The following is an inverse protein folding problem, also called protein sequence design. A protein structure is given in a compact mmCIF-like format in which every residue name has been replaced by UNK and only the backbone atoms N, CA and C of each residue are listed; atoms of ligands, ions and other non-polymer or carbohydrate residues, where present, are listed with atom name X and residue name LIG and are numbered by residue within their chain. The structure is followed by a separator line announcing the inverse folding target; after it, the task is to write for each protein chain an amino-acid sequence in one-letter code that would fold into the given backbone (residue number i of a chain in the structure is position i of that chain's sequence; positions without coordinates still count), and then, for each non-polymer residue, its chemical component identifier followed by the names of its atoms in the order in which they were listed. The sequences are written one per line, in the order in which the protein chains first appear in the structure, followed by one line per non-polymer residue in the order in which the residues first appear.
data_IF_919114613444
#
_entry.id   IF_919114613444
#
_cell.length_a   1.000
_cell.length_b   1.000
_cell.length_c   1.000
_cell.angle_alpha   90.00
_cell.angle_beta   90.00
_cell.angle_gamma   90.00
#
_symmetry.space_group_name_H-M   'P 1'
#
loop_
_entity.id
_entity.type
_entity.pdbx_description
1 polymer ?
#
# COMPACT_ATOMS: atom_id res chain seq x y z
N UNK A 1 -10.82 -15.88 -1.33
CA UNK A 1 -10.61 -14.99 -2.52
C UNK A 1 -11.81 -14.95 -3.72
N UNK A 2 -11.74 -13.80 -4.03
CA UNK A 2 -12.86 -14.25 -5.29
C UNK A 2 -12.34 -14.70 -6.60
N UNK A 3 -13.29 -15.32 -7.29
CA UNK A 3 -13.15 -15.33 -8.33
C UNK A 3 -12.87 -14.29 -9.76
N UNK A 4 -12.34 -14.42 -10.73
CA UNK A 4 -12.39 -12.94 -11.76
C UNK A 4 -13.35 -12.56 -12.28
N UNK A 5 -14.78 -13.23 -12.45
CA UNK A 5 -15.90 -13.00 -12.74
C UNK A 5 -16.63 -11.94 -11.23
N UNK A 6 -16.64 -12.49 -9.76
CA UNK A 6 -16.78 -12.31 -9.18
C UNK A 6 -16.10 -10.93 -8.93
N UNK A 7 -14.84 -9.94 -9.27
CA UNK A 7 -14.44 -8.98 -8.77
C UNK A 7 -14.60 -8.29 -10.27
N UNK A 8 -14.56 -8.62 -11.14
CA UNK A 8 -15.30 -8.06 -12.55
C UNK A 8 -16.90 -7.44 -11.78
N UNK A 9 -17.27 -8.44 -11.45
CA UNK A 9 -18.55 -7.62 -11.30
C UNK A 9 -18.96 -6.56 -10.07
N UNK A 10 -18.09 -7.00 -8.87
CA UNK A 10 -18.09 -6.19 -7.92
C UNK A 10 -17.32 -4.50 -8.43
N UNK A 11 -16.19 -4.40 -9.18
CA UNK A 11 -15.54 -3.69 -9.83
C UNK A 11 -16.79 -2.63 -10.47
N UNK A 12 -17.55 -3.35 -11.20
CA UNK A 12 -18.48 -2.62 -12.03
C UNK A 12 -19.45 -1.93 -11.26
N UNK A 13 -20.26 -2.84 -10.02
CA UNK A 13 -20.78 -2.10 -9.36
C UNK A 13 -20.20 -0.50 -8.12
N UNK A 14 -19.02 -1.07 -8.02
CA UNK A 14 -18.26 0.23 -7.28
C UNK A 14 -18.28 1.29 -8.95
N UNK A 15 -17.58 1.22 -9.60
CA UNK A 15 -17.78 1.93 -11.02
C UNK A 15 -18.53 2.77 -11.19
N UNK A 16 -20.11 2.32 -11.14
CA UNK A 16 -21.07 2.94 -11.03
C UNK A 16 -22.12 3.16 -10.29
N UNK A 17 -21.64 3.19 -8.87
CA UNK A 17 -22.11 3.76 -7.28
C UNK A 17 -21.07 4.42 -6.71
N UNK A 18 -19.94 4.47 -7.03
CA UNK A 18 -18.78 5.41 -6.56
C UNK A 18 -18.83 6.77 -6.78
N UNK A 19 -18.73 7.87 -6.04
CA UNK A 19 -18.60 9.04 -6.30
C UNK A 19 -17.99 9.60 -7.33
N UNK A 20 -18.19 10.62 -8.34
CA UNK A 20 -17.18 11.32 -8.95
C UNK A 20 -15.76 12.02 -8.39
N UNK A 21 -14.85 10.92 -9.24
CA UNK A 21 -13.86 11.16 -8.87
C UNK A 21 -12.70 12.63 -9.11
N UNK A 22 -13.95 13.52 -9.69
CA UNK A 22 -13.27 14.94 -9.80
C UNK A 22 -13.71 15.80 -8.53
N UNK A 23 -14.70 14.90 -7.77
CA UNK A 23 -15.07 15.85 -6.01
C UNK A 23 -16.55 15.90 -6.41
N UNK A 24 -17.38 16.27 -7.46
CA UNK A 24 -18.68 16.47 -7.69
C UNK A 24 -19.16 15.80 -6.71
N UNK A 25 -20.55 16.59 -5.75
CA UNK A 25 -20.96 16.03 -4.66
C UNK A 25 -20.33 15.56 -3.87
N UNK A 26 -19.34 16.23 -3.25
CA UNK A 26 -18.25 15.83 -1.86
C UNK A 26 -18.41 17.16 -1.06
N UNK A 27 -18.82 16.79 0.15
CA UNK A 27 -19.41 17.94 0.98
C UNK A 27 -18.26 18.46 1.59
N UNK A 28 -17.06 17.39 1.83
CA UNK A 28 -16.28 17.12 3.05
C UNK A 28 -14.72 17.97 2.62
N UNK A 29 -14.72 19.26 2.65
CA UNK A 29 -13.51 20.05 2.33
C UNK A 29 -12.27 19.25 2.31
N UNK A 30 -11.80 18.66 3.37
CA UNK A 30 -10.63 17.55 3.18
C UNK A 30 -10.41 16.59 2.39
N UNK A 31 -11.34 15.92 2.03
CA UNK A 31 -11.35 14.82 0.59
C UNK A 31 -12.06 15.52 -0.18
N UNK A 32 -12.48 17.11 -0.67
CA UNK A 32 -12.37 17.50 -1.81
C UNK A 32 -11.06 17.80 -2.46
N UNK A 33 -10.55 18.05 -1.44
CA UNK A 33 -8.73 18.90 -1.31
C UNK A 33 -8.02 17.46 -1.57
N UNK A 34 -8.30 16.24 -1.06
CA UNK A 34 -7.77 15.24 -1.18
C UNK A 34 -7.87 14.41 -3.06
N UNK A 35 -9.00 14.81 -3.22
CA UNK A 35 -9.42 14.48 -4.77
C UNK A 35 -8.88 15.18 -5.13
N UNK A 36 -9.03 16.92 -5.33
CA UNK A 36 -8.04 17.57 -6.13
C UNK A 36 -6.85 17.88 -6.46
N UNK A 37 -6.61 17.68 -5.42
CA UNK A 37 -4.77 18.22 -5.10
C UNK A 37 -3.75 16.51 -5.43
N UNK A 38 -4.42 15.65 -4.88
CA UNK A 38 -3.53 14.54 -4.33
C UNK A 38 -3.97 13.29 -5.36
N UNK A 39 -4.93 12.79 -5.66
CA UNK A 39 -5.74 11.93 -6.54
C UNK A 39 -5.72 12.48 -8.20
N UNK A 40 -6.19 13.35 -8.41
CA UNK A 40 -5.92 14.08 -9.77
C UNK A 40 -4.66 14.86 -9.94
N UNK A 41 -3.55 15.06 -9.36
CA UNK A 41 -2.04 15.38 -9.52
C UNK A 41 -1.67 14.78 -11.03
N UNK A 42 -1.83 15.21 -11.99
CA UNK A 42 -1.25 15.36 -13.11
C UNK A 42 0.65 15.60 -13.42
N UNK A 43 1.02 16.52 -12.04
CA UNK A 43 2.40 16.95 -12.13
C UNK A 43 3.03 16.01 -12.72
N UNK A 44 4.07 15.90 -13.92
CA UNK A 44 5.64 15.05 -14.17
C UNK A 44 6.48 14.73 -13.07
N UNK A 45 6.64 13.91 -12.58
CA UNK A 45 7.45 14.06 -11.23
C UNK A 45 8.84 13.10 -11.85
N UNK A 46 9.98 13.80 -11.67
CA UNK A 46 11.12 12.81 -12.22
C UNK A 46 11.35 11.10 -11.89
N UNK A 47 10.66 11.64 -10.25
CA UNK A 47 10.42 9.60 -9.60
C UNK A 47 9.69 8.83 -10.71
N UNK A 48 8.46 9.07 -11.30
CA UNK A 48 7.99 8.57 -12.04
C UNK A 48 8.51 7.62 -13.47
N UNK A 49 9.74 8.51 -13.79
CA UNK A 49 10.39 7.84 -15.25
C UNK A 49 11.34 6.74 -14.35
N UNK A 50 11.85 7.19 -13.36
CA UNK A 50 12.94 6.48 -12.79
C UNK A 50 12.42 4.92 -12.14
N UNK A 51 10.84 5.29 -11.28
CA UNK A 51 10.38 3.79 -11.00
C UNK A 51 10.32 2.89 -12.34
N UNK A 52 9.40 3.75 -13.23
CA UNK A 52 9.61 2.55 -13.88
C UNK A 52 9.96 2.25 -15.37
N UNK A 53 10.84 3.46 -15.73
CA UNK A 53 12.64 2.91 -16.02
C UNK A 53 12.66 1.29 -15.37
N UNK A 54 12.55 1.18 -13.74
CA UNK A 54 13.15 -0.33 -13.13
C UNK A 54 12.02 -0.71 -13.52
N UNK A 55 10.95 -0.60 -13.41
CA UNK A 55 9.72 -2.01 -13.50
C UNK A 55 9.81 -2.35 -14.90
N UNK A 56 10.21 -1.58 -15.94
CA UNK A 56 10.63 -2.11 -17.13
C UNK A 56 11.63 -3.42 -18.06
N UNK A 57 13.03 -2.67 -16.78
CA UNK A 57 13.64 -3.90 -16.73
C UNK A 57 13.23 -4.76 -16.04
N UNK A 58 12.85 -4.96 -14.70
CA UNK A 58 12.50 -5.85 -14.02
C UNK A 58 11.33 -7.43 -14.84
N UNK A 59 10.57 -6.04 -15.40
CA UNK A 59 9.24 -7.23 -16.35
C UNK A 59 10.06 -8.34 -17.47
N UNK A 60 11.48 -7.53 -17.64
CA UNK A 60 12.28 -8.53 -18.80
C UNK A 60 13.30 -9.67 -18.13
N UNK A 61 13.33 -9.49 -16.99
CA UNK A 61 14.03 -10.19 -16.41
C UNK A 61 13.66 -11.67 -15.65
N UNK A 62 14.59 -12.74 -16.59
CA UNK A 62 14.30 -14.15 -16.33
C UNK A 62 15.15 -14.83 -15.21
N UNK A 63 15.51 -14.16 -14.54
CA UNK A 63 16.26 -14.51 -13.15
C UNK A 63 15.60 -15.43 -12.99
N UNK A 64 15.87 -16.72 -12.17
CA UNK A 64 14.54 -17.52 -11.29
C UNK A 64 15.23 -17.33 -9.79
N UNK A 65 13.96 -17.09 -9.27
CA UNK A 65 14.52 -16.95 -7.86
C UNK A 65 13.54 -18.27 -7.00
N UNK A 66 13.99 -18.70 -6.04
CA UNK A 66 13.12 -19.98 -5.08
C UNK A 66 12.74 -19.34 -3.82
N UNK A 67 11.40 -18.61 -4.14
CA UNK A 67 11.13 -18.42 -2.97
C UNK A 67 9.99 -19.41 -1.96
N UNK A 68 10.59 -19.06 -0.25
CA UNK A 68 9.44 -19.98 0.20
C UNK A 68 8.15 -18.78 0.74
N UNK A 69 7.12 -18.98 0.43
CA UNK A 69 6.17 -18.24 0.30
C UNK A 69 5.53 -18.25 1.78
N UNK A 70 5.60 -17.11 2.64
CA UNK A 70 5.22 -16.64 4.30
C UNK A 70 4.25 -16.36 4.32
N UNK A 71 3.49 -15.71 3.11
CA UNK A 71 2.04 -15.26 3.60
C UNK A 71 0.11 -15.95 2.46
N UNK A 72 -0.61 -15.53 2.15
CA UNK A 72 -1.48 -15.84 1.87
C UNK A 72 -1.11 -17.04 0.65
N UNK A 73 0.07 -17.03 0.47
CA UNK A 73 0.12 -17.53 -1.04
C UNK A 73 -0.27 -16.93 -1.83
N UNK A 74 0.96 -17.22 -3.49
CA UNK A 74 0.15 -16.28 -5.12
C UNK A 74 -0.56 -17.39 -5.22
N UNK A 75 -1.90 -16.55 -6.20
CA UNK A 75 -2.83 -17.60 -7.24
C UNK A 75 -2.35 -17.62 -8.35
N UNK A 76 -1.69 -17.44 -8.68
CA UNK A 76 -0.72 -17.79 -9.94
C UNK A 76 0.45 -18.76 -10.31
N UNK A 77 1.05 -19.04 -9.35
CA UNK A 77 1.84 -20.20 -8.91
C UNK A 77 2.23 -21.26 -7.42
N UNK A 78 1.66 -22.36 -8.24
CA UNK A 78 2.09 -23.35 -6.96
C UNK A 78 3.21 -23.81 -6.98
N UNK A 79 4.69 -23.00 -7.37
CA UNK A 79 6.33 -23.58 -7.57
C UNK A 79 6.51 -22.88 -6.76
N UNK A 80 7.72 -23.12 -5.88
CA UNK A 80 8.58 -22.45 -4.60
C UNK A 80 9.85 -21.48 -6.11
N UNK A 81 9.21 -21.55 -7.37
CA UNK A 81 10.52 -21.17 -8.05
C UNK A 81 9.52 -20.22 -9.21
N UNK A 82 9.83 -18.77 -9.10
CA UNK A 82 8.95 -17.72 -9.86
C UNK A 82 10.30 -17.18 -10.58
N UNK A 83 10.53 -16.09 -12.11
CA UNK A 83 11.17 -15.52 -12.34
C UNK A 83 10.75 -13.84 -11.42
N UNK A 84 12.14 -13.23 -12.18
CA UNK A 84 11.69 -11.35 -11.59
C UNK A 84 10.93 -10.52 -12.35
N UNK A 85 10.70 -11.18 -13.56
CA UNK A 85 9.67 -10.69 -14.64
C UNK A 85 8.10 -11.06 -14.08
N UNK A 86 8.05 -12.69 -13.50
CA UNK A 86 6.83 -13.10 -12.90
C UNK A 86 6.26 -12.10 -11.64
N UNK A 87 7.40 -12.19 -10.67
CA UNK A 87 6.86 -10.97 -9.58
C UNK A 87 6.87 -9.53 -9.91
N UNK A 88 7.18 -9.10 -11.02
CA UNK A 88 7.08 -7.90 -11.63
C UNK A 88 5.64 -7.84 -12.33
N UNK A 89 5.64 -8.70 -12.90
CA UNK A 89 3.90 -8.58 -13.69
C UNK A 89 2.94 -8.83 -12.55
N UNK A 90 3.00 -9.62 -11.35
CA UNK A 90 1.71 -9.93 -10.87
C UNK A 90 1.41 -9.80 -9.27
N UNK A 91 2.81 -9.24 -8.93
CA UNK A 91 2.59 -8.76 -7.25
C UNK A 91 2.86 -7.09 -7.39
N UNK A 92 3.57 -6.61 -8.67
CA UNK A 92 3.65 -4.75 -8.60
C UNK A 92 2.70 -4.45 -8.35
N UNK A 93 2.48 -3.34 -7.25
CA UNK A 93 1.16 -2.47 -7.85
C UNK A 93 1.22 -1.80 -9.39
N UNK A 94 0.03 -1.63 -10.31
CA UNK A 94 -0.12 -0.92 -11.10
C UNK A 94 0.42 0.44 -10.97
N UNK A 95 1.24 1.02 -12.20
CA UNK A 95 1.80 2.75 -11.88
C UNK A 95 0.69 3.53 -11.47
N UNK A 96 -0.12 3.41 -11.64
CA UNK A 96 -1.43 4.45 -11.07
C UNK A 96 -1.61 4.75 -9.51
N UNK A 97 -1.34 3.19 -8.88
CA UNK A 97 -1.62 2.95 -7.45
C UNK A 97 0.12 3.84 -6.50
N UNK A 98 0.88 3.26 -7.52
CA UNK A 98 2.00 3.65 -7.34
C UNK A 98 2.69 4.86 -7.35
N UNK A 99 1.96 5.65 -8.36
CA UNK A 99 1.96 7.21 -8.29
C UNK A 99 1.14 7.50 -7.03
N UNK A 100 -0.26 7.37 -6.74
CA UNK A 100 -0.90 7.87 -6.06
C UNK A 100 -0.12 7.65 -4.56
N UNK A 101 0.42 6.79 -4.08
CA UNK A 101 1.21 6.54 -3.05
C UNK A 101 2.35 7.49 -3.17
N UNK A 102 2.77 7.46 -4.08
CA UNK A 102 4.20 8.91 -4.39
C UNK A 102 3.62 10.46 -3.75
N UNK A 103 2.66 10.50 -4.46
CA UNK A 103 1.11 11.80 -4.26
C UNK A 103 1.30 12.48 -2.94
N UNK A 104 1.05 11.33 -2.44
CA UNK A 104 0.39 11.04 -0.79
C UNK A 104 1.58 11.37 0.12
N UNK A 105 2.47 10.88 0.10
CA UNK A 105 3.49 10.90 0.65
C UNK A 105 4.50 12.06 0.39
N UNK A 106 4.62 12.60 -0.87
CA UNK A 106 4.67 13.95 -1.42
C UNK A 106 4.14 15.30 -0.73
N UNK A 107 2.56 15.22 -0.32
CA UNK A 107 1.45 15.98 -0.02
C UNK A 107 1.99 16.34 1.75
N UNK A 108 1.75 14.65 2.28
CA UNK A 108 1.07 14.91 3.93
C UNK A 108 2.68 14.95 4.52
N UNK A 109 4.30 14.54 3.55
CA UNK A 109 5.32 14.58 4.35
C UNK A 109 6.00 14.08 5.41
N UNK A 110 5.13 12.34 5.81
CA UNK A 110 5.02 11.78 6.87
C UNK A 110 7.09 12.06 7.26
N UNK A 111 7.40 11.32 8.43
CA UNK A 111 8.70 11.43 8.71
C UNK A 111 8.80 9.78 8.95
N UNK A 112 8.37 8.97 9.65
CA UNK A 112 8.52 7.87 9.66
C UNK A 112 6.85 6.58 8.53
N UNK A 113 7.69 6.66 7.63
CA UNK A 113 7.00 5.32 6.64
C UNK A 113 7.07 3.90 7.00
N UNK A 114 5.87 3.55 7.23
CA UNK A 114 6.24 1.55 7.55
C UNK A 114 5.70 0.80 5.86
N UNK A 115 6.07 0.22 5.61
CA UNK A 115 5.12 -0.57 4.34
C UNK A 115 5.61 -2.18 4.97
N UNK A 116 4.27 -2.97 4.68
CA UNK A 116 4.22 -4.30 4.94
C UNK A 116 4.14 -4.90 3.26
N UNK A 117 5.12 -5.91 2.76
CA UNK A 117 5.50 -6.40 1.87
C UNK A 117 6.40 -5.30 0.97
N UNK A 118 7.59 -5.61 0.80
CA UNK A 118 8.44 -4.76 -0.22
C UNK A 118 8.30 -5.56 -1.48
N UNK A 119 8.27 -6.51 -1.56
CA UNK A 119 8.51 -7.29 -2.91
C UNK A 119 9.58 -6.53 -3.85
N UNK A 120 9.80 -6.77 -4.60
CA UNK A 120 10.93 -5.73 -5.70
C UNK A 120 10.95 -4.60 -5.40
N UNK A 121 10.63 -3.92 -4.64
CA UNK A 121 11.02 -2.52 -3.77
C UNK A 121 10.53 -1.45 -5.19
N UNK A 122 9.32 -1.74 -5.91
CA UNK A 122 8.89 -0.83 -6.80
C UNK A 122 7.90 0.14 -5.80
N UNK A 123 7.12 -0.17 -4.95
CA UNK A 123 6.18 0.92 -4.50
C UNK A 123 7.16 1.32 -3.24
N UNK A 124 8.19 0.59 -2.83
CA UNK A 124 9.27 1.14 -1.93
C UNK A 124 9.76 2.56 -1.98
N UNK A 125 10.13 2.16 -3.55
CA UNK A 125 10.61 3.27 -4.34
C UNK A 125 10.46 4.55 -4.79
N UNK A 126 8.99 4.69 -4.81
CA UNK A 126 7.82 5.42 -5.09
C UNK A 126 7.82 6.41 -3.33
N UNK A 127 7.72 5.48 -2.42
CA UNK A 127 7.51 5.93 -0.83
C UNK A 127 8.88 7.34 -0.92
N UNK A 128 10.14 6.34 -1.21
CA UNK A 128 11.21 7.07 -0.69
C UNK A 128 11.66 8.26 -1.66
N UNK A 129 11.29 8.47 -2.84
CA UNK A 129 11.60 9.58 -3.75
C UNK A 129 10.88 10.56 -3.15
N UNK A 130 9.36 9.77 -2.88
CA UNK A 130 8.46 11.29 -2.43
C UNK A 130 8.99 12.12 -1.32
N UNK A 131 9.68 11.26 -0.28
CA UNK A 131 10.47 11.94 0.65
C UNK A 131 12.03 11.57 1.00
N UNK A 132 12.56 11.90 0.26
CA UNK A 132 14.35 10.89 0.84
C UNK A 132 14.44 11.38 2.53
N UNK A 133 14.23 12.19 2.73
CA UNK A 133 14.68 12.36 4.46
C UNK A 133 13.99 11.53 5.58
N UNK A 134 12.62 10.96 5.16
CA UNK A 134 12.20 10.10 5.72
C UNK A 134 12.53 9.02 6.40
N UNK A 135 12.36 8.71 8.06
CA UNK A 135 12.77 7.03 7.76
C UNK A 135 11.27 6.37 7.40
N UNK A 136 12.24 5.27 6.57
CA UNK A 136 11.26 4.41 5.41
C UNK A 136 11.74 2.92 5.84
N UNK A 137 11.08 2.08 6.45
CA UNK A 137 11.21 0.42 6.58
C UNK A 137 10.46 0.13 6.25
N UNK A 138 10.33 -1.24 5.33
CA UNK A 138 9.95 -1.80 4.85
C UNK A 138 10.14 -3.41 5.34
N UNK A 139 9.40 -3.86 5.32
CA UNK A 139 9.31 -5.59 5.84
C UNK A 139 8.68 -6.35 4.65
N UNK A 140 9.82 -7.64 4.32
CA UNK A 140 10.00 -8.36 3.56
C UNK A 140 9.62 -9.75 4.19
N UNK A 141 8.88 -10.89 3.40
CA UNK A 141 8.91 -12.24 3.72
C UNK A 141 10.60 -13.38 3.64
N UNK A 142 10.45 -12.75 2.09
CA UNK A 142 11.36 -13.91 1.69
C UNK A 142 12.79 -12.93 1.55
N UNK A 143 13.58 -13.90 2.00
CA UNK A 143 15.25 -13.20 1.83
C UNK A 143 15.86 -13.21 0.24
N UNK A 144 14.92 -13.98 -0.67
CA UNK A 144 15.90 -13.66 -2.16
C UNK A 144 14.90 -12.36 -2.60
N UNK A 145 13.66 -12.28 -2.50
CA UNK A 145 12.98 -11.41 -3.04
C UNK A 145 13.78 -10.01 -2.29
N UNK A 146 14.13 -9.67 -1.14
CA UNK A 146 14.40 -8.81 -0.06
C UNK A 146 16.02 -8.45 -0.99
N UNK A 147 17.28 -8.89 -1.70
CA UNK A 147 18.01 -9.29 -1.71
C UNK A 147 18.05 -8.59 -3.77
N UNK A 148 17.07 -8.60 -3.81
CA UNK A 148 16.56 -7.97 -5.27
C UNK A 148 16.49 -6.49 -5.18
N UNK A 149 15.47 -6.29 -4.32
CA UNK A 149 14.44 -4.74 -3.84
C UNK A 149 15.96 -4.38 -3.22
N UNK A 150 16.90 -4.83 -2.82
CA UNK A 150 18.29 -3.76 -1.96
C UNK A 150 18.92 -3.40 -2.97
N UNK A 151 19.54 -4.56 -4.55
CA UNK A 151 19.81 -4.08 -5.55
C UNK A 151 19.26 -3.22 -6.46
N UNK A 152 17.60 -3.02 -6.54
CA UNK A 152 16.96 -2.32 -7.09
C UNK A 152 16.96 -0.75 -6.28
N UNK A 153 16.93 -0.81 -5.26
CA UNK A 153 17.38 0.71 -4.27
C UNK A 153 18.79 1.16 -4.81
N UNK A 154 19.73 0.53 -4.36
CA UNK A 154 21.30 0.78 -5.34
C UNK A 154 21.17 1.21 -6.54
N UNK A 155 20.17 0.49 -7.67
CA UNK A 155 20.25 0.95 -9.08
C UNK A 155 19.75 2.39 -9.12
N UNK A 156 18.51 2.98 -7.93
CA UNK A 156 18.15 4.15 -7.91
C UNK A 156 18.94 4.75 -7.53
N UNK A 157 19.97 4.37 -6.63
CA UNK A 157 20.57 5.74 -5.67
C UNK A 157 19.76 6.32 -4.29
N UNK A 158 18.79 5.13 -3.76
CA UNK A 158 17.65 5.30 -2.83
C UNK A 158 18.80 5.13 -1.45
N UNK A 159 18.31 6.04 -0.77
CA UNK A 159 19.32 5.97 0.97
C UNK A 159 18.22 5.66 1.73
N UNK A 160 18.41 5.62 3.21
CA UNK A 160 17.46 5.55 3.97
C UNK A 160 16.89 5.04 3.96
N UNK A 161 16.51 3.65 3.30
CA UNK A 161 15.18 2.41 3.23
C UNK A 161 16.29 0.93 3.78
N UNK A 162 15.26 0.95 4.91
CA UNK A 162 15.69 -0.16 5.78
C UNK A 162 14.78 -1.42 5.78
N UNK A 163 15.27 -2.05 4.81
CA UNK A 163 14.56 -3.82 4.95
C UNK A 163 15.00 -4.79 5.99
N UNK A 164 13.40 -5.14 6.94
CA UNK A 164 13.38 -6.30 8.10
C UNK A 164 12.77 -7.63 7.02
N UNK A 165 14.23 -8.28 7.12
CA UNK A 165 13.29 -9.82 6.68
C UNK A 165 12.67 -10.66 7.51
N UNK A 166 12.04 -11.49 6.95
CA UNK A 166 11.03 -12.12 7.76
C UNK A 166 9.48 -12.08 8.16
N UNK A 167 9.22 -13.19 8.15
CA UNK A 167 7.47 -13.14 8.95
C UNK A 167 6.85 -11.90 9.62
N UNK A 168 5.51 -11.20 9.39
CA UNK A 168 5.21 -10.03 9.48
C UNK A 168 4.59 -10.39 11.34
N UNK A 169 4.31 -11.25 11.31
CA UNK A 169 3.89 -11.99 12.36
C UNK A 169 5.18 -11.67 13.78
N UNK A 170 6.10 -12.02 13.37
CA UNK A 170 7.18 -12.22 13.93
C UNK A 170 8.19 -10.78 14.30
N UNK A 171 8.28 -10.07 13.22
CA UNK A 171 9.34 -8.97 13.22
C UNK A 171 8.10 -7.62 13.23
N UNK A 172 7.00 -7.76 12.92
CA UNK A 172 6.50 -6.33 12.45
C UNK A 172 6.26 -5.65 14.12
N UNK A 173 5.99 -6.06 15.51
CA UNK A 173 5.97 -6.06 16.49
C UNK A 173 6.97 -5.28 17.17
N UNK A 174 8.48 -5.79 16.61
CA UNK A 174 9.83 -5.06 17.34
C UNK A 174 10.25 -4.14 16.26
N UNK A 175 9.55 -3.78 15.38
CA UNK A 175 9.30 -2.54 14.43
C UNK A 175 9.04 -1.62 14.95
N UNK A 176 7.69 -1.66 15.34
CA UNK A 176 6.58 -0.97 15.55
C UNK A 176 7.34 -0.06 17.03
N UNK A 177 7.16 -1.28 17.75
CA UNK A 177 8.01 -0.48 19.15
C UNK A 177 9.61 0.09 19.19
N UNK A 178 9.89 -0.11 17.90
CA UNK A 178 11.63 0.79 17.85
C UNK A 178 11.24 2.27 17.12
N UNK A 179 10.25 2.53 16.58
CA UNK A 179 9.60 4.21 16.17
C UNK A 179 9.10 4.81 16.78
N UNK A 180 8.98 5.85 16.84
CA UNK A 180 8.28 6.70 17.80
C UNK A 180 6.87 7.22 17.19
N UNK A 181 6.27 6.97 16.12
CA UNK A 181 5.38 7.10 15.72
C UNK A 181 5.52 6.33 14.27
N UNK A 182 4.20 6.37 13.80
CA UNK A 182 3.83 5.94 12.41
C UNK A 182 2.72 6.64 11.79
N UNK A 183 3.35 7.45 10.79
CA UNK A 183 2.90 8.61 10.42
C UNK A 183 2.47 8.30 8.80
N UNK A 184 2.79 7.49 8.01
CA UNK A 184 2.38 6.66 7.09
C UNK A 184 2.44 5.27 7.13
N UNK A 185 2.00 4.26 7.03
CA UNK A 185 2.15 2.94 6.74
C UNK A 185 1.06 2.19 5.23
N UNK A 186 1.66 1.72 4.57
CA UNK A 186 1.26 1.28 3.31
C UNK A 186 1.09 -0.75 3.91
N UNK A 187 0.37 -1.56 4.03
CA UNK A 187 -0.17 -2.74 4.30
C UNK A 187 -0.53 -3.40 3.34
N UNK A 188 0.71 -3.94 2.17
CA UNK A 188 0.20 -4.77 1.25
C UNK A 188 0.94 -6.43 1.62
N UNK A 189 0.17 -7.27 2.28
CA UNK A 189 0.70 -8.76 2.72
C UNK A 189 -0.44 -9.34 3.70
N UNK A 190 -0.12 -10.68 3.23
CA UNK A 190 -0.87 -11.58 3.98
C UNK A 190 -2.72 -11.63 3.65
N UNK A 191 -2.98 -10.35 2.88
CA UNK A 191 -4.47 -10.58 2.40
C UNK A 191 -5.58 -11.29 2.78
N UNK A 192 -5.35 -11.97 4.41
CA UNK A 192 -6.33 -12.80 5.42
C UNK A 192 -7.04 -11.37 6.21
N UNK A 193 -8.22 -11.72 6.83
CA UNK A 193 -8.73 -11.07 7.98
C UNK A 193 -8.14 -10.72 9.07
N UNK A 194 -8.19 -12.03 9.54
CA UNK A 194 -7.39 -11.93 11.20
C UNK A 194 -5.81 -11.13 10.52
N UNK A 195 -5.00 -11.80 9.81
CA UNK A 195 -3.90 -10.84 10.01
C UNK A 195 -3.68 -9.33 9.92
N UNK A 196 -5.30 -8.84 8.87
CA UNK A 196 -4.68 -7.72 8.57
C UNK A 196 -5.67 -7.01 9.81
N UNK A 197 -6.67 -7.43 10.32
CA UNK A 197 -6.86 -6.83 11.64
C UNK A 197 -6.14 -6.67 12.73
N UNK A 198 -5.19 -8.07 12.69
CA UNK A 198 -3.92 -7.79 13.57
C UNK A 198 -2.74 -6.70 13.55
N UNK A 199 -2.86 -6.63 12.54
CA UNK A 199 -1.79 -5.70 11.66
C UNK A 199 -2.35 -4.29 11.84
N UNK A 200 -3.38 -3.79 11.97
CA UNK A 200 -4.06 -2.43 12.08
C UNK A 200 -3.88 -2.18 13.51
N UNK A 201 -4.35 -3.35 14.77
CA UNK A 201 -4.50 -3.05 15.84
C UNK A 201 -3.13 -2.39 16.48
N UNK A 202 -1.81 -3.93 15.82
CA UNK A 202 -0.33 -2.95 16.51
C UNK A 202 0.09 -1.73 15.88
N UNK A 203 -0.55 -1.27 15.04
CA UNK A 203 -0.17 0.09 14.55
C UNK A 203 -0.92 1.30 15.37
N UNK A 204 -2.24 0.86 15.72
CA UNK A 204 -2.75 1.78 16.47
C UNK A 204 -2.20 2.58 17.47
N UNK A 205 -0.75 1.90 18.52
CA UNK A 205 -0.93 2.84 19.83
C UNK A 205 0.50 3.53 19.36
N UNK A 206 1.00 3.74 18.21
CA UNK A 206 1.92 4.71 17.45
C UNK A 206 1.26 5.30 16.53
N UNK A 207 -0.13 5.72 16.36
CA UNK A 207 -0.64 6.75 15.15
C UNK A 207 -0.99 7.79 16.05
N UNK A 208 -0.53 8.81 15.40
CA UNK A 208 -1.18 10.14 15.70
C UNK A 208 -2.12 10.86 14.97
N UNK A 209 -2.53 11.84 14.99
CA UNK A 209 -3.72 12.63 14.51
C UNK A 209 -3.90 12.82 13.04
N UNK A 210 -2.51 13.09 12.34
CA UNK A 210 -2.27 12.91 11.03
C UNK A 210 -1.58 11.81 10.14
N UNK A 211 -1.61 10.63 10.92
CA UNK A 211 -1.30 9.34 10.14
C UNK A 211 -2.13 8.92 9.20
N UNK A 212 -1.51 8.15 8.48
CA UNK A 212 -2.66 7.86 7.36
C UNK A 212 -1.89 6.21 6.94
N UNK A 213 -2.98 5.09 7.42
CA UNK A 213 -2.88 3.94 6.88
C UNK A 213 -3.54 3.65 5.52
N UNK A 214 -2.98 2.48 5.21
CA UNK A 214 -3.18 2.64 3.48
C UNK A 214 -2.95 0.78 3.46
N UNK A 215 -4.62 0.46 3.04
CA UNK A 215 -4.67 -1.36 2.90
C UNK A 215 -4.94 -1.45 1.52
N UNK A 216 -3.93 -2.48 1.19
CA UNK A 216 -4.46 -3.13 -0.09
C UNK A 216 -5.47 -4.53 -0.53
N UNK A 217 -5.77 -4.12 -1.48
CA UNK A 217 -6.79 -5.25 -2.16
C UNK A 217 -7.67 -5.73 -1.07
N UNK A 218 -8.27 -4.66 -0.46
CA UNK A 218 -9.54 -4.21 0.63
C UNK A 218 -11.12 -5.10 0.27
N UNK A 219 -11.11 -5.40 -1.62
CA UNK A 219 -12.44 -6.38 -2.14
C UNK A 219 -11.57 -7.26 -2.42
N UNK A 220 -10.47 -7.97 -2.53
CA UNK A 220 -9.65 -9.52 -3.05
C UNK A 220 -10.72 -10.00 -2.81
N UNK A 221 -11.17 -10.42 -1.47
CA UNK A 221 -11.75 -11.80 -0.54
C UNK A 221 -12.71 -10.98 -0.20
N UNK A 222 -13.86 -12.18 0.29
CA UNK A 222 -14.88 -11.79 1.66
C UNK A 222 -13.78 -11.78 2.69
N UNK A 223 -12.90 -11.92 3.45
CA UNK A 223 -12.20 -12.14 4.24
C UNK A 223 -11.43 -10.69 4.26
N UNK A 224 -10.82 -10.23 3.02
CA UNK A 224 -10.21 -9.03 3.28
C UNK A 224 -11.90 -7.64 3.31
N UNK A 225 -12.91 -8.22 2.47
CA UNK A 225 -13.81 -7.06 2.73
C UNK A 225 -14.23 -6.97 4.39
N UNK A 226 -14.05 -7.85 4.81
CA UNK A 226 -15.09 -8.25 6.26
C UNK A 226 -14.00 -7.42 7.61
N UNK A 227 -12.74 -7.90 6.86
CA UNK A 227 -11.34 -6.72 7.88
C UNK A 227 -11.87 -5.44 7.16
N UNK A 228 -12.00 -5.06 6.05
CA UNK A 228 -11.91 -3.46 5.93
C UNK A 228 -13.45 -3.45 6.22
N UNK A 229 -14.24 -3.44 6.71
CA UNK A 229 -15.44 -3.21 7.52
C UNK A 229 -14.97 -3.17 9.20
N UNK A 230 -14.63 -4.17 9.44
CA UNK A 230 -13.70 -4.20 11.01
C UNK A 230 -13.06 -2.83 11.11
N UNK A 231 -12.12 -2.46 10.41
CA UNK A 231 -11.09 -1.03 10.20
C UNK A 231 -12.15 0.03 9.84
N UNK A 232 -13.04 0.32 9.09
CA UNK A 232 -13.81 1.61 9.18
C UNK A 232 -14.60 1.30 10.30
N UNK A 233 -15.23 0.61 11.49
CA UNK A 233 -16.10 0.47 12.18
C UNK A 233 -15.19 0.79 13.28
N UNK A 234 -13.86 1.16 12.92
CA UNK A 234 -13.29 1.17 14.91
C UNK A 234 -13.15 2.77 15.24
N UNK A 235 -13.27 2.45 16.60
CA UNK A 235 -13.47 3.76 17.32
C UNK A 235 -12.85 5.21 17.07
N UNK A 236 -11.30 4.58 16.52
CA UNK A 236 -10.00 5.18 16.54
C UNK A 236 -10.41 6.07 14.76
N UNK A 237 -11.00 5.43 14.16
CA UNK A 237 -11.06 5.62 12.70
C UNK A 237 -12.21 7.07 12.18
N UNK A 238 -11.74 8.07 12.01
CA UNK A 238 -12.59 8.85 11.50
C UNK A 238 -13.07 9.49 10.15
N UNK A 239 -11.96 9.04 8.97
CA UNK A 239 -13.11 8.87 7.57
C UNK A 239 -11.75 7.86 6.90
N UNK A 240 -12.75 7.15 6.34
CA UNK A 240 -11.72 6.24 5.28
C UNK A 240 -12.24 6.72 3.38
N UNK A 241 -11.32 6.18 2.66
CA UNK A 241 -11.53 6.33 0.69
C UNK A 241 -11.31 5.41 0.65
N UNK A 242 -12.23 4.87 -0.03
CA UNK A 242 -12.20 3.65 -0.33
C UNK A 242 -11.71 3.50 -2.40
N UNK A 243 -10.99 3.02 -3.07
CA UNK A 243 -11.33 3.18 -4.39
C UNK A 243 -10.74 1.96 -5.32
N UNK A 244 -11.15 0.73 -4.38
CA UNK A 244 -11.89 -0.26 -4.94
C UNK A 244 -10.14 -1.55 -4.92
N UNK A 245 -9.17 -1.00 -5.11
CA UNK A 245 -7.97 -1.92 -5.03
C UNK A 245 -7.49 -1.68 -3.54
N UNK A 246 -7.57 -0.52 -3.21
CA UNK A 246 -7.16 -0.17 -1.81
C UNK A 246 -8.39 1.12 -0.85
N UNK A 247 -7.98 0.77 0.54
CA UNK A 247 -8.70 1.43 1.84
C UNK A 247 -7.55 2.65 2.18
N UNK A 248 -7.79 3.99 2.33
CA UNK A 248 -7.18 4.39 2.71
C UNK A 248 -8.26 5.26 4.06
N UNK A 249 -7.59 5.39 5.29
CA UNK A 249 -7.67 5.48 6.76
C UNK A 249 -6.78 6.82 7.03
N UNK A 250 -7.95 7.38 7.68
CA UNK A 250 -7.38 8.54 8.75
C UNK A 250 -8.09 9.00 9.94
N UNK A 251 -7.19 9.30 10.60
CA UNK A 251 -7.46 9.64 12.33
C UNK A 251 -8.13 11.03 12.60
N UNK A 252 -8.00 12.05 12.17
CA UNK A 252 -8.25 13.25 12.09
C UNK A 252 -9.44 13.78 12.96
N UNK A 253 -8.86 13.99 14.36
CA UNK A 253 -9.71 14.35 15.08
C UNK A 253 -10.91 15.38 14.71
N UNK A 254 -10.64 16.39 13.93
CA UNK A 254 -11.40 17.49 13.73
C UNK A 254 -12.79 16.31 12.59
N UNK A 255 -12.71 15.70 12.71
CA UNK A 255 -14.05 14.98 12.09
C UNK A 255 -14.74 14.52 13.24
N UNK A 256 -15.71 15.04 13.81
CA UNK A 256 -16.71 14.79 14.68
C UNK A 256 -17.06 13.69 14.80
N UNK A 257 -17.95 13.52 13.69
CA UNK A 257 -18.62 12.32 12.44
C UNK A 257 -17.45 11.25 11.82
N UNK A 258 -17.94 10.43 12.11
CA UNK A 258 -17.69 9.00 10.76
C UNK A 258 -17.76 9.45 9.69
N UNK A 259 -16.87 9.55 8.90
CA UNK A 259 -17.07 9.49 7.25
C UNK A 259 -16.86 8.69 6.44
N UNK A 260 -17.62 8.30 5.40
CA UNK A 260 -17.15 7.01 4.57
C UNK A 260 -17.11 7.40 2.84
N UNK A 261 -15.94 7.78 2.56
CA UNK A 261 -15.81 7.52 0.96
C UNK A 261 -15.61 6.79 -0.18
N UNK A 262 -16.81 6.11 -1.39
CA UNK A 262 -16.09 5.36 -2.45
C UNK A 262 -16.10 6.06 -3.11
N UNK A 263 -14.80 6.24 -3.64
CA UNK A 263 -14.37 7.43 -5.00
C UNK A 263 -13.85 6.69 -6.07
N UNK A 264 -14.48 6.87 -7.50
CA UNK A 264 -13.81 6.28 -8.59
C UNK A 264 -12.23 6.96 -9.04
N UNK A 265 -11.73 5.89 -8.87
CA UNK A 265 -10.12 5.77 -9.08
C UNK A 265 -9.81 5.22 -10.46
#
# INVERSE_FOLDING_TARGET
MYSAFQLTTKYLQYYLTASNGKGHGIHSPFIFHFITQILNDKQPYDAYEKVEGLRTKLLKDQTLLTIKDMGAGSSVSKTNHRTIASIAKNAAKPKKFGQLLFRMVNYYQPQNILELGTSLGITTSYLSFAKPGATLITLEGAAEIAAVARKNFETLELQHISIIEGNFDNTLATVINGLPSVDFAFIDGNHRREPTERYFHQLLPKIGNDAILIFDDIHWSREMEEAWETIKNHSSVRCTVDLFFIGIVFFRREFTEKQHFVIRF
#
